data_IF_614289726928
#
_entry.id   IF_614289726928
#
_cell.length_a   1.000
_cell.length_b   1.000
_cell.length_c   1.000
_cell.angle_alpha   90.00
_cell.angle_beta   90.00
_cell.angle_gamma   90.00
#
_symmetry.space_group_name_H-M   'P 1'
#
loop_
_entity.id
_entity.type
_entity.pdbx_description
1 polymer ?
#
# COMPACT_ATOMS: atom_id res chain seq x y z
N UNK A 1 4.21 23.15 -20.37
CA UNK A 1 3.73 23.16 -19.23
C UNK A 1 4.46 23.72 -18.39
N UNK A 2 3.82 24.62 -17.66
CA UNK A 2 4.67 25.06 -16.19
C UNK A 2 3.99 24.47 -15.34
N UNK A 3 5.42 24.01 -14.46
CA UNK A 3 5.22 22.76 -13.04
C UNK A 3 4.13 23.85 -12.04
N UNK A 4 3.18 23.63 -11.94
CA UNK A 4 3.02 24.05 -10.67
C UNK A 4 3.38 23.66 -9.97
N UNK A 5 3.90 25.06 -9.02
CA UNK A 5 4.47 24.90 -7.43
C UNK A 5 3.04 24.49 -6.46
N UNK A 6 3.58 23.48 -6.38
CA UNK A 6 2.95 23.10 -4.59
C UNK A 6 3.12 24.16 -4.27
N UNK A 7 2.09 24.97 -3.35
CA UNK A 7 2.41 25.71 -2.05
C UNK A 7 1.90 25.04 -1.17
N UNK A 8 2.75 24.63 -0.11
CA UNK A 8 2.63 24.00 1.78
C UNK A 8 2.80 25.47 2.41
N UNK A 9 1.50 25.54 3.07
CA UNK A 9 1.44 26.58 4.07
C UNK A 9 1.36 25.45 5.36
N UNK A 10 1.95 26.09 6.61
CA UNK A 10 2.15 25.32 7.52
C UNK A 10 1.86 26.63 8.43
N UNK A 11 0.53 26.79 8.99
CA UNK A 11 0.31 28.11 9.67
C UNK A 11 0.48 27.57 11.22
N UNK A 12 1.02 26.53 11.73
CA UNK A 12 1.02 26.53 13.37
C UNK A 12 2.99 26.55 13.50
N UNK A 13 3.79 26.48 12.54
CA UNK A 13 5.37 26.41 12.52
C UNK A 13 6.41 27.75 13.50
N UNK A 14 5.21 28.83 13.37
CA UNK A 14 6.15 30.45 13.50
C UNK A 14 6.96 30.17 15.30
N UNK A 15 5.94 29.86 16.01
CA UNK A 15 5.90 29.72 17.22
C UNK A 15 6.93 28.73 18.08
N UNK A 16 7.34 27.09 16.80
CA UNK A 16 7.70 26.59 17.57
C UNK A 16 9.12 26.26 16.98
N UNK A 17 9.87 27.12 16.85
CA UNK A 17 12.01 26.87 16.17
C UNK A 17 12.23 26.86 17.43
N UNK A 18 12.34 27.32 18.63
CA UNK A 18 13.72 27.70 19.25
C UNK A 18 14.41 26.59 20.20
N UNK A 19 14.02 25.11 19.82
CA UNK A 19 15.00 24.12 20.62
C UNK A 19 15.83 23.37 19.41
N UNK A 20 16.96 23.70 19.40
CA UNK A 20 17.84 22.90 18.69
C UNK A 20 18.19 21.62 18.55
N UNK A 21 18.09 21.41 19.92
CA UNK A 21 18.23 19.71 20.32
C UNK A 21 17.29 19.10 19.50
N UNK A 22 15.81 19.39 19.27
CA UNK A 22 15.32 18.73 18.50
C UNK A 22 15.14 18.52 17.18
N UNK A 23 15.92 19.18 16.50
CA UNK A 23 16.65 19.74 14.88
C UNK A 23 17.49 18.97 14.97
N UNK A 24 18.56 18.89 15.70
CA UNK A 24 19.51 17.89 15.49
C UNK A 24 18.81 16.03 15.44
N UNK A 25 17.96 15.87 16.19
CA UNK A 25 17.16 14.82 16.59
C UNK A 25 16.39 14.26 14.64
N UNK A 26 15.95 14.94 14.62
CA UNK A 26 15.35 14.99 13.42
C UNK A 26 16.33 14.43 11.87
N UNK A 27 17.18 15.41 11.91
CA UNK A 27 18.27 15.34 10.96
C UNK A 27 19.19 13.60 11.04
N UNK A 28 19.38 13.42 12.53
CA UNK A 28 19.67 12.06 12.56
C UNK A 28 18.92 11.16 11.97
N UNK A 29 17.66 11.05 12.53
CA UNK A 29 16.70 10.47 12.40
C UNK A 29 16.63 9.86 10.63
N UNK A 30 16.28 10.82 9.93
CA UNK A 30 16.33 11.36 8.83
C UNK A 30 17.36 10.75 8.13
N UNK A 31 18.75 10.61 8.54
CA UNK A 31 19.56 10.57 7.40
C UNK A 31 19.86 8.76 7.92
N UNK A 32 19.21 8.32 9.56
CA UNK A 32 19.37 7.17 9.38
C UNK A 32 18.50 6.49 8.20
N UNK A 33 17.11 6.79 8.38
CA UNK A 33 15.94 6.29 7.15
C UNK A 33 16.78 6.52 5.88
N UNK A 34 17.59 7.60 5.35
CA UNK A 34 18.00 6.99 4.10
C UNK A 34 18.99 6.57 3.94
N UNK A 35 20.18 6.13 5.03
CA UNK A 35 20.99 5.22 4.68
C UNK A 35 20.38 4.14 4.82
N UNK A 36 19.28 3.26 5.71
CA UNK A 36 18.80 2.25 5.71
C UNK A 36 18.01 2.02 4.76
N UNK A 37 17.74 2.74 3.98
CA UNK A 37 16.48 3.08 2.68
C UNK A 37 17.64 1.46 1.46
N UNK A 38 18.80 1.75 1.63
CA UNK A 38 19.55 1.05 0.71
C UNK A 38 19.87 -0.23 1.47
N UNK A 39 19.47 -0.33 2.79
CA UNK A 39 19.72 -1.89 3.30
C UNK A 39 18.08 -2.97 2.88
N UNK A 40 18.70 -4.31 2.46
CA UNK A 40 17.71 -4.89 2.21
C UNK A 40 17.17 -6.10 3.59
N UNK A 41 17.40 -5.45 4.62
CA UNK A 41 16.45 -5.57 6.16
C UNK A 41 15.91 -4.81 6.42
N UNK A 42 15.82 -4.04 5.85
CA UNK A 42 15.13 -2.33 6.60
C UNK A 42 13.79 -2.12 5.69
N UNK A 43 12.49 -1.42 6.88
CA UNK A 43 10.94 -1.45 5.88
C UNK A 43 11.43 -0.27 5.18
N UNK A 44 12.03 0.63 5.15
CA UNK A 44 12.45 1.82 4.35
C UNK A 44 13.05 1.40 2.90
N UNK A 45 13.66 0.21 2.82
CA UNK A 45 14.33 -0.25 1.38
C UNK A 45 13.18 -0.19 0.32
N UNK A 46 12.16 0.13 0.32
CA UNK A 46 10.93 0.20 -0.38
C UNK A 46 11.19 1.21 -1.19
N UNK A 47 11.66 2.46 -0.13
CA UNK A 47 11.89 3.98 -0.97
C UNK A 47 12.81 3.99 -1.84
N UNK A 48 13.97 2.71 -1.54
CA UNK A 48 15.10 2.97 -2.61
C UNK A 48 15.17 2.65 -3.96
N UNK A 49 15.84 2.95 -5.29
CA UNK A 49 16.02 2.71 -6.49
C UNK A 49 16.67 1.39 -6.50
N UNK A 50 17.05 0.59 -5.49
CA UNK A 50 17.76 -0.74 -5.35
C UNK A 50 16.82 -1.61 -5.04
N UNK A 51 15.59 -1.33 -4.92
CA UNK A 51 14.36 -2.33 -4.37
C UNK A 51 13.68 -3.27 -5.80
N UNK A 52 14.47 -4.72 -5.14
CA UNK A 52 14.13 -5.59 -6.25
C UNK A 52 12.93 -6.30 -6.29
N UNK A 53 11.91 -6.17 -7.06
CA UNK A 53 10.89 -6.91 -6.51
C UNK A 53 11.02 -8.56 -6.91
N UNK A 54 10.26 -9.20 -6.43
CA UNK A 54 10.67 -10.81 -6.62
C UNK A 54 9.28 -11.29 -7.37
N UNK A 55 9.36 -10.46 -8.71
CA UNK A 55 8.68 -10.74 -9.93
C UNK A 55 8.75 -10.41 -10.90
N UNK A 56 8.54 -10.56 -12.04
CA UNK A 56 8.88 -9.85 -13.43
C UNK A 56 7.73 -9.49 -13.77
N UNK A 57 7.84 -8.05 -14.17
CA UNK A 57 6.38 -7.54 -15.13
C UNK A 57 5.70 -8.27 -16.51
N UNK A 58 6.78 -9.22 -16.76
CA UNK A 58 6.33 -9.79 -18.14
C UNK A 58 5.36 -10.96 -17.71
N UNK A 59 6.10 -11.47 -16.39
CA UNK A 59 4.95 -12.34 -16.59
C UNK A 59 3.35 -12.23 -15.49
N UNK A 60 3.29 -10.89 -15.59
CA UNK A 60 2.14 -10.01 -14.77
C UNK A 60 1.27 -9.81 -16.35
N UNK A 61 1.44 -9.80 -17.49
CA UNK A 61 1.15 -9.57 -18.84
C UNK A 61 -0.16 -9.84 -18.65
N UNK A 62 0.10 -11.65 -18.87
CA UNK A 62 -1.34 -12.41 -19.00
C UNK A 62 -2.65 -12.03 -18.35
N UNK A 63 -2.11 -11.30 -16.97
CA UNK A 63 -3.39 -11.07 -16.49
C UNK A 63 -4.42 -9.63 -16.42
N UNK A 64 -3.57 -9.17 -17.44
CA UNK A 64 -4.06 -7.89 -18.14
C UNK A 64 -5.43 -8.02 -18.63
N UNK A 65 -6.02 -9.00 -19.36
CA UNK A 65 -7.03 -9.08 -19.98
C UNK A 65 -8.29 -9.49 -19.14
N UNK A 66 -7.86 -9.33 -17.77
CA UNK A 66 -9.09 -9.50 -16.68
C UNK A 66 -10.07 -8.02 -16.95
N UNK A 67 -10.96 -7.77 -16.85
CA UNK A 67 -11.82 -6.85 -16.83
C UNK A 67 -12.21 -6.63 -15.59
N UNK A 68 -12.62 -7.33 -14.47
CA UNK A 68 -12.91 -7.48 -13.27
C UNK A 68 -11.39 -7.94 -12.44
N UNK A 69 -11.22 -7.15 -11.10
CA UNK A 69 -10.58 -7.44 -10.11
C UNK A 69 -11.21 -7.60 -9.20
N UNK A 70 -10.53 -8.78 -8.14
CA UNK A 70 -10.97 -8.74 -6.88
C UNK A 70 -9.62 -8.47 -6.17
N UNK A 71 -9.57 -8.10 -5.29
CA UNK A 71 -8.50 -7.71 -3.76
C UNK A 71 -8.87 -8.41 -2.45
N UNK A 72 -8.03 -9.27 -2.48
CA UNK A 72 -8.69 -9.91 -0.88
C UNK A 72 -7.25 -9.95 -0.01
N UNK A 73 -7.47 -8.79 1.40
CA UNK A 73 -6.68 -8.83 2.14
C UNK A 73 -7.31 -7.72 3.64
N UNK A 74 -5.95 -7.69 4.35
CA UNK A 74 -6.64 -6.87 5.84
C UNK A 74 -5.50 -5.69 5.85
N UNK A 75 -5.78 -4.67 6.30
CA UNK A 75 -4.70 -3.70 6.98
C UNK A 75 -3.66 -3.76 5.94
N UNK A 76 -2.55 -3.07 6.57
CA UNK A 76 -1.61 -3.18 5.34
C UNK A 76 -1.76 -3.77 3.78
N UNK A 77 -2.01 -4.79 3.93
CA UNK A 77 -2.04 -5.99 2.60
C UNK A 77 -2.66 -5.63 1.82
N UNK A 78 -3.83 -4.67 2.28
CA UNK A 78 -5.11 -4.08 1.14
C UNK A 78 -5.25 -2.37 0.97
N UNK A 79 -4.98 -1.37 2.40
CA UNK A 79 -5.53 -0.49 2.67
C UNK A 79 -4.49 1.00 1.31
N UNK A 80 -3.48 0.48 1.45
CA UNK A 80 -2.53 1.14 0.12
C UNK A 80 -2.81 1.18 -0.90
N UNK A 81 -3.10 -0.38 -1.26
CA UNK A 81 -3.56 -0.29 -2.70
C UNK A 81 -4.79 -0.11 -2.98
N UNK A 82 -6.04 0.16 -1.94
CA UNK A 82 -7.22 0.91 -1.53
C UNK A 82 -7.37 2.49 -2.28
N UNK A 83 -6.45 2.64 -1.59
CA UNK A 83 -5.69 4.59 -1.39
C UNK A 83 -5.31 4.79 -2.91
N UNK A 84 -4.03 4.06 -3.42
CA UNK A 84 -4.44 4.36 -4.78
C UNK A 84 -5.63 3.92 -5.90
N UNK A 85 -6.33 3.12 -5.80
CA UNK A 85 -7.36 2.78 -6.30
C UNK A 85 -8.58 4.51 -6.43
N UNK A 86 -8.40 4.57 -5.03
CA UNK A 86 -9.59 5.86 -4.81
C UNK A 86 -9.07 7.10 -5.92
N UNK A 87 -7.86 7.15 -5.50
CA UNK A 87 -7.12 8.63 -5.49
C UNK A 87 -6.84 8.68 -7.26
N UNK A 88 -6.67 7.30 -7.87
CA UNK A 88 -6.49 7.25 -9.17
C UNK A 88 -7.82 6.75 -10.05
N UNK A 89 -9.54 6.64 -9.44
CA UNK A 89 -10.18 6.02 -10.21
C UNK A 89 -10.62 6.94 -11.25
N UNK A 90 -10.25 7.76 -11.94
CA UNK A 90 -10.89 8.34 -12.99
C UNK A 90 -9.66 7.81 -14.28
N UNK A 91 -8.90 6.88 -14.14
CA UNK A 91 -7.44 6.60 -14.78
C UNK A 91 -7.62 5.17 -14.95
N UNK A 92 -8.59 4.21 -14.16
CA UNK A 92 -8.93 2.83 -14.28
C UNK A 92 -10.15 2.71 -14.67
N UNK A 93 -9.89 1.77 -15.95
CA UNK A 93 -10.85 1.59 -16.50
C UNK A 93 -11.38 0.07 -15.99
N UNK A 94 -10.89 -0.63 -15.08
CA UNK A 94 -10.80 -1.88 -14.52
C UNK A 94 -12.35 -2.02 -13.29
N UNK A 95 -13.04 -2.89 -13.28
CA UNK A 95 -14.21 -2.76 -11.85
C UNK A 95 -13.17 -3.33 -11.03
N UNK A 96 -12.80 -2.76 -9.93
CA UNK A 96 -12.29 -3.85 -8.83
C UNK A 96 -13.02 -3.56 -7.53
N UNK A 97 -12.87 -4.51 -6.81
CA UNK A 97 -13.63 -4.94 -5.47
C UNK A 97 -12.31 -5.35 -4.63
N UNK A 98 -12.43 -4.49 -3.37
CA UNK A 98 -11.75 -4.76 -2.23
C UNK A 98 -12.79 -5.82 -1.26
N UNK A 99 -12.10 -6.58 -0.57
CA UNK A 99 -12.57 -7.46 0.39
C UNK A 99 -11.60 -7.10 1.48
N UNK A 100 -11.85 -5.98 2.51
CA UNK A 100 -10.79 -5.93 3.04
C UNK A 100 -11.87 -5.71 4.26
N UNK A 101 -13.04 -6.35 4.80
CA UNK A 101 -14.23 -7.08 5.89
C UNK A 101 -14.53 -8.42 5.39
N UNK A 102 -15.22 -9.08 6.57
CA UNK A 102 -15.67 -9.86 6.59
C UNK A 102 -17.75 -9.26 6.40
N UNK A 103 -17.43 -8.76 5.01
CA UNK A 103 -19.11 -8.34 4.90
C UNK A 103 -19.81 -9.34 3.92
N UNK A 104 -20.92 -10.01 4.30
CA UNK A 104 -21.74 -11.40 3.84
C UNK A 104 -22.49 -10.07 2.71
N UNK A 105 -23.19 -9.35 2.55
CA UNK A 105 -23.70 -8.62 1.85
C UNK A 105 -22.93 -8.54 0.59
N UNK A 106 -21.70 -7.65 0.91
CA UNK A 106 -20.96 -7.51 -0.24
C UNK A 106 -20.21 -8.66 -0.88
N UNK A 107 -20.09 -10.05 -0.12
CA UNK A 107 -19.80 -11.39 -1.24
C UNK A 107 -20.88 -11.57 -1.73
N UNK A 108 -22.17 -12.12 -0.77
CA UNK A 108 -23.56 -11.96 -1.99
C UNK A 108 -23.69 -11.15 -3.11
N UNK A 109 -23.26 -9.84 -3.33
CA UNK A 109 -23.90 -9.03 -4.41
C UNK A 109 -22.38 -9.67 -4.90
N UNK A 110 -21.59 -9.47 -5.06
CA UNK A 110 -20.38 -9.93 -5.83
C UNK A 110 -20.59 -11.41 -6.48
N UNK A 111 -21.09 -12.41 -5.76
CA UNK A 111 -21.42 -13.58 -6.51
C UNK A 111 -22.65 -13.27 -7.68
N UNK A 112 -23.09 -12.53 -7.03
CA UNK A 112 -24.51 -12.42 -7.97
C UNK A 112 -24.37 -11.76 -9.59
N UNK A 113 -23.03 -10.01 -9.35
CA UNK A 113 -23.29 -9.81 -10.21
C UNK A 113 -21.68 -10.05 -11.44
N UNK A 114 -21.21 -11.11 -10.84
CA UNK A 114 -19.69 -11.24 -11.35
C UNK A 114 -19.73 -12.44 -12.08
N UNK A 115 -19.39 -12.78 -13.02
CA UNK A 115 -18.70 -13.83 -13.88
C UNK A 115 -17.35 -14.69 -13.28
N UNK A 116 -17.17 -14.79 -12.23
CA UNK A 116 -16.23 -15.17 -11.13
C UNK A 116 -14.77 -15.55 -12.42
N UNK A 117 -15.13 -16.75 -13.21
CA UNK A 117 -14.08 -17.35 -14.41
C UNK A 117 -13.49 -16.19 -14.98
N UNK A 118 -14.21 -15.03 -15.67
CA UNK A 118 -13.42 -13.74 -16.02
C UNK A 118 -12.80 -12.64 -14.90
N UNK A 119 -13.09 -12.71 -13.81
CA UNK A 119 -12.10 -12.00 -12.46
C UNK A 119 -10.80 -12.79 -12.34
N UNK A 120 -9.82 -11.47 -12.22
CA UNK A 120 -9.02 -11.60 -11.34
C UNK A 120 -8.85 -11.62 -10.10
N UNK A 121 -8.46 -12.85 -9.07
CA UNK A 121 -8.24 -12.44 -7.63
C UNK A 121 -6.83 -12.88 -7.28
N UNK A 122 -6.55 -11.35 -6.55
CA UNK A 122 -5.18 -10.99 -5.60
C UNK A 122 -5.62 -11.41 -4.59
N UNK A 123 -4.98 -12.24 -3.27
CA UNK A 123 -5.50 -12.90 -2.02
C UNK A 123 -3.83 -12.46 -1.59
N UNK A 124 -3.56 -11.26 -0.45
CA UNK A 124 -2.70 -10.44 0.14
C UNK A 124 -2.84 -10.92 1.38
N UNK A 125 -1.97 -11.63 1.94
CA UNK A 125 -1.25 -11.64 3.57
C UNK A 125 -0.34 -12.01 3.79
N UNK A 126 0.84 -11.17 4.37
CA UNK A 126 2.11 -11.16 5.00
C UNK A 126 2.17 -12.32 5.56
N UNK A 127 1.54 -12.67 6.58
CA UNK A 127 1.17 -13.95 7.52
C UNK A 127 0.57 -14.84 6.75
N UNK A 128 0.21 -14.99 5.89
CA UNK A 128 -0.87 -15.97 5.06
C UNK A 128 -1.51 -16.81 5.77
N UNK A 129 -1.82 -16.54 7.03
CA UNK A 129 -2.44 -17.11 7.97
C UNK A 129 -3.91 -16.18 8.44
N UNK A 130 -4.02 -14.46 7.72
CA UNK A 130 -5.30 -14.06 8.27
C UNK A 130 -6.34 -14.36 8.18
N UNK A 131 -7.06 -14.72 9.30
CA UNK A 131 -8.34 -15.75 9.37
C UNK A 131 -9.29 -15.03 8.66
N UNK A 132 -9.71 -13.73 8.47
CA UNK A 132 -10.53 -12.89 7.73
C UNK A 132 -10.43 -12.90 5.49
N UNK A 133 -8.68 -12.60 5.79
CA UNK A 133 -8.40 -13.20 4.74
C UNK A 133 -9.21 -14.25 3.57
N UNK A 134 -8.48 -15.53 5.00
CA UNK A 134 -9.03 -16.66 4.55
C UNK A 134 -10.28 -17.22 4.12
N UNK A 135 -10.94 -16.97 5.27
CA UNK A 135 -12.73 -16.70 5.18
C UNK A 135 -13.36 -15.88 3.67
N UNK A 136 -13.03 -14.96 3.70
CA UNK A 136 -13.40 -14.53 2.16
C UNK A 136 -12.79 -15.35 0.95
N UNK A 137 -11.86 -15.91 1.07
CA UNK A 137 -11.20 -16.77 0.11
C UNK A 137 -11.78 -18.00 -0.22
N UNK A 138 -12.36 -18.70 0.85
CA UNK A 138 -13.26 -19.67 1.22
C UNK A 138 -14.87 -19.01 0.71
N UNK A 139 -15.21 -18.22 1.44
CA UNK A 139 -16.78 -17.75 1.11
C UNK A 139 -16.72 -17.75 -0.22
N UNK A 140 -16.17 -16.88 -0.91
CA UNK A 140 -16.08 -16.38 -2.36
C UNK A 140 -15.93 -17.78 -3.08
N UNK A 141 -15.76 -18.99 -3.01
CA UNK A 141 -15.32 -20.41 -3.53
C UNK A 141 -13.96 -19.78 -4.74
N UNK A 142 -13.32 -19.42 -4.56
CA UNK A 142 -12.28 -18.94 -5.54
C UNK A 142 -12.08 -19.84 -6.52
N UNK A 143 -11.43 -21.45 -5.69
CA UNK A 143 -11.08 -22.71 -6.15
C UNK A 143 -11.77 -23.12 -6.89
N UNK A 144 -12.90 -23.24 -7.01
CA UNK A 144 -14.01 -23.78 -7.84
C UNK A 144 -14.05 -23.16 -8.94
N UNK A 145 -13.30 -22.30 -9.55
CA UNK A 145 -13.33 -21.46 -10.48
C UNK A 145 -11.68 -21.52 -10.92
N UNK A 146 -11.25 -21.20 -12.37
CA UNK A 146 -10.26 -21.39 -13.10
C UNK A 146 -9.01 -21.07 -12.33
N UNK A 147 -7.70 -21.76 -11.48
CA UNK A 147 -6.37 -21.72 -11.41
C UNK A 147 -5.70 -20.68 -11.33
N UNK A 148 -5.83 -20.52 -13.08
CA UNK A 148 -5.53 -19.57 -14.03
C UNK A 148 -5.61 -18.44 -13.54
N UNK A 149 -7.18 -17.80 -12.67
CA UNK A 149 -6.79 -16.59 -12.51
C UNK A 149 -6.11 -15.95 -11.15
N UNK A 150 -6.08 -16.61 -10.82
CA UNK A 150 -5.60 -16.10 -9.04
C UNK A 150 -3.97 -15.91 -9.02
N UNK A 151 -3.51 -14.84 -8.21
CA UNK A 151 -2.58 -14.56 -7.62
C UNK A 151 -2.37 -14.80 -6.12
N UNK A 152 -1.46 -15.29 -5.43
CA UNK A 152 -1.43 -15.28 -3.84
C UNK A 152 0.23 -14.53 -3.83
N UNK A 153 -0.37 -13.42 -3.20
CA UNK A 153 0.85 -12.62 -2.59
C UNK A 153 1.41 -13.60 -0.52
N UNK A 154 2.09 -13.91 -0.66
CA UNK A 154 2.81 -14.01 1.12
C UNK A 154 3.86 -14.08 1.24
N UNK A 155 4.00 -14.58 2.54
CA UNK A 155 6.00 -14.37 2.94
C UNK A 155 6.22 -16.17 2.84
N UNK A 156 7.45 -16.57 2.19
CA UNK A 156 7.69 -17.78 1.75
C UNK A 156 8.20 -18.58 2.82
N UNK A 157 7.30 -19.03 3.76
CA UNK A 157 7.27 -19.61 4.92
C UNK A 157 5.76 -20.44 5.17
N UNK A 158 6.44 -21.80 5.83
CA UNK A 158 4.97 -22.40 6.23
C UNK A 158 3.60 -21.67 6.92
N UNK A 159 2.72 -21.80 5.96
CA UNK A 159 1.72 -20.97 5.96
C UNK A 159 0.63 -21.62 5.26
N UNK A 160 -0.82 -20.94 5.49
CA UNK A 160 -2.10 -21.30 5.02
C UNK A 160 -2.08 -21.07 3.71
N UNK A 161 -2.02 -19.80 3.60
CA UNK A 161 -1.89 -19.44 1.79
C UNK A 161 -0.57 -20.16 0.72
N UNK A 162 0.73 -20.54 1.19
CA UNK A 162 1.40 -20.61 0.78
C UNK A 162 1.28 -22.11 0.11
N UNK A 163 0.28 -23.06 1.29
CA UNK A 163 0.24 -24.28 1.21
C UNK A 163 -0.94 -24.87 0.27
N UNK A 164 -2.02 -24.39 -0.03
CA UNK A 164 -2.91 -23.45 -1.25
C UNK A 164 -2.40 -23.07 -2.72
N UNK A 165 -1.20 -22.33 -2.76
CA UNK A 165 -0.39 -22.24 -3.14
C UNK A 165 0.53 -23.50 -4.46
N UNK A 166 0.76 -23.75 -3.49
CA UNK A 166 1.52 -25.20 -3.56
C UNK A 166 0.62 -26.34 -4.26
N UNK A 167 -0.22 -26.34 -3.26
CA UNK A 167 -1.62 -27.58 -3.87
C UNK A 167 -1.91 -27.65 -4.95
N UNK A 168 -2.57 -26.33 -5.43
CA UNK A 168 -3.32 -25.86 -6.64
C UNK A 168 -2.15 -25.56 -7.63
N UNK A 169 -1.04 -25.45 -7.61
CA UNK A 169 -0.53 -24.71 -8.35
C UNK A 169 -0.16 -23.00 -8.83
N UNK A 170 -0.89 -22.90 -7.68
CA UNK A 170 -1.13 -21.15 -8.35
C UNK A 170 0.18 -20.45 -8.45
N UNK A 171 -0.45 -19.17 -9.07
CA UNK A 171 0.88 -18.36 -8.95
C UNK A 171 0.98 -17.28 -7.44
N UNK A 172 2.14 -17.77 -7.32
CA UNK A 172 2.78 -17.20 -5.73
C UNK A 172 3.97 -15.99 -5.96
N UNK A 173 3.76 -15.11 -5.49
CA UNK A 173 4.47 -14.38 -5.71
C UNK A 173 5.21 -14.18 -3.53
N UNK A 174 6.45 -13.73 -3.13
CA UNK A 174 6.95 -13.44 -1.69
C UNK A 174 6.41 -12.41 -1.79
N UNK A 175 6.33 -12.03 -0.63
CA UNK A 175 6.22 -10.75 0.15
C UNK A 175 7.07 -10.82 1.10
N UNK A 176 8.09 -9.81 0.81
CA UNK A 176 9.35 -9.75 1.34
C UNK A 176 8.88 -9.55 3.20
N UNK A 177 9.79 -10.64 4.18
CA UNK A 177 9.67 -10.60 5.51
C UNK A 177 9.84 -9.11 6.16
N UNK A 178 10.98 -8.57 5.74
CA UNK A 178 11.42 -7.17 6.68
C UNK A 178 10.81 -6.39 6.23
N UNK A 179 9.48 -6.37 5.14
CA UNK A 179 9.04 -5.39 4.91
C UNK A 179 7.42 -5.51 5.44
N UNK A 180 7.32 -4.35 6.48
CA UNK A 180 6.07 -4.37 7.26
C UNK A 180 4.91 -4.21 6.85
N UNK A 181 3.68 -4.49 6.81
CA UNK A 181 2.46 -4.22 6.22
C UNK A 181 2.05 -3.13 6.17
N UNK A 182 2.52 -1.90 7.33
CA UNK A 182 2.08 -0.20 6.62
C UNK A 182 2.77 0.08 5.66
N UNK A 183 4.54 -0.19 5.42
CA UNK A 183 5.28 0.05 4.49
C UNK A 183 5.07 -0.56 3.41
N UNK A 184 4.10 -1.73 3.08
CA UNK A 184 4.31 -2.15 1.66
C UNK A 184 3.49 -2.09 0.12
N UNK A 185 3.01 -1.04 0.31
CA UNK A 185 1.90 -0.10 -0.74
C UNK A 185 3.23 -0.23 -1.99
N UNK A 186 4.91 0.34 -1.44
CA UNK A 186 5.02 0.38 -2.71
C UNK A 186 6.31 -1.14 -2.79
N UNK A 187 6.11 -1.91 -2.17
CA UNK A 187 6.46 -3.17 -2.34
C UNK A 187 5.80 -4.11 -3.23
N UNK A 188 5.93 -5.49 -3.66
CA UNK A 188 4.84 -6.18 -4.68
C UNK A 188 3.61 -6.01 -4.26
N UNK A 189 3.19 -6.01 -2.53
CA UNK A 189 1.47 -5.85 -2.19
C UNK A 189 0.78 -4.76 -2.80
N UNK A 190 1.62 -3.03 -2.93
CA UNK A 190 0.50 -2.77 -3.60
C UNK A 190 1.42 -1.98 -5.13
N UNK A 191 2.32 -2.26 -5.68
CA UNK A 191 2.51 -2.48 -7.16
C UNK A 191 2.34 -3.57 -7.63
N UNK A 192 1.72 -4.74 -7.61
CA UNK A 192 1.03 -6.01 -8.46
C UNK A 192 -0.43 -5.27 -8.70
N UNK A 193 -1.33 -4.98 -7.70
CA UNK A 193 -2.46 -4.58 -8.21
C UNK A 193 -2.82 -3.35 -8.88
N UNK A 194 -1.62 -2.55 -8.92
CA UNK A 194 -1.45 -1.33 -9.67
C UNK A 194 -1.61 -1.32 -10.77
N UNK A 195 -0.30 -2.31 -10.86
CA UNK A 195 0.06 -2.56 -12.57
C UNK A 195 -0.98 -2.80 -12.88
N UNK A 196 -1.53 -4.06 -12.27
CA UNK A 196 -3.13 -4.93 -12.85
C UNK A 196 -4.28 -3.67 -13.27
N UNK A 197 -4.11 -3.08 -12.30
CA UNK A 197 -5.56 -2.13 -12.87
C UNK A 197 -5.44 -0.95 -13.36
N UNK A 198 -4.04 -1.06 -14.25
CA UNK A 198 -3.30 -0.26 -15.32
C UNK A 198 -2.62 1.16 -14.89
N UNK A 199 -2.59 1.26 -13.84
CA UNK A 199 -1.59 2.35 -13.22
C UNK A 199 -0.38 2.31 -13.85
N UNK A 200 0.26 3.57 -14.19
CA UNK A 200 1.62 3.95 -14.48
C UNK A 200 2.62 3.16 -13.29
N UNK A 201 3.08 2.12 -12.89
CA UNK A 201 4.55 1.88 -11.88
C UNK A 201 5.36 2.73 -11.88
N UNK A 202 5.86 2.79 -12.87
CA UNK A 202 7.24 3.18 -13.02
C UNK A 202 6.73 5.02 -12.32
N UNK A 203 6.37 5.40 -12.95
CA UNK A 203 5.59 6.70 -12.58
C UNK A 203 5.19 6.54 -10.86
N UNK A 204 4.41 5.95 -10.78
CA UNK A 204 4.48 5.56 -9.08
C UNK A 204 5.28 5.59 -8.18
N UNK A 205 6.64 5.08 -8.30
CA UNK A 205 8.13 4.58 -7.75
C UNK A 205 8.72 5.75 -8.29
N UNK A 206 8.78 6.33 -9.15
CA UNK A 206 9.35 7.90 -9.46
C UNK A 206 9.65 9.28 -8.44
N UNK A 207 10.79 9.58 -8.13
CA UNK A 207 10.99 10.18 -7.25
C UNK A 207 10.96 10.26 -5.48
N UNK A 208 10.80 8.90 -5.68
CA UNK A 208 10.49 8.95 -4.04
C UNK A 208 11.33 9.58 -3.04
N UNK A 209 12.79 9.44 -3.22
CA UNK A 209 13.62 10.45 -2.61
C UNK A 209 13.77 12.09 -2.49
N UNK A 210 12.45 12.58 -3.76
CA UNK A 210 12.10 13.90 -3.37
C UNK A 210 12.35 14.55 -2.40
N UNK A 211 10.76 14.01 -1.70
CA UNK A 211 10.77 14.14 0.25
C UNK A 211 11.95 14.43 0.88
N UNK A 212 13.11 14.40 0.60
CA UNK A 212 14.43 14.24 1.68
C UNK A 212 15.15 15.12 1.25
N UNK A 213 14.67 15.90 -0.32
CA UNK A 213 15.68 16.86 -0.34
C UNK A 213 14.86 18.77 -0.58
N UNK A 214 15.60 19.28 -0.33
CA UNK A 214 15.40 21.27 -0.88
C UNK A 214 14.14 21.33 0.31
N UNK A 215 13.20 21.79 -0.30
CA UNK A 215 12.05 22.81 -0.20
C UNK A 215 11.01 21.70 1.06
N UNK A 216 10.75 20.49 0.38
CA UNK A 216 9.93 19.32 0.76
C UNK A 216 10.51 18.81 1.63
N UNK A 217 12.26 18.52 2.24
CA UNK A 217 12.44 18.54 3.44
C UNK A 217 12.45 19.20 4.64
N UNK A 218 12.50 20.47 4.05
CA UNK A 218 12.22 21.81 5.14
C UNK A 218 11.16 21.61 5.39
N UNK A 219 9.79 21.19 4.61
CA UNK A 219 8.33 21.26 5.04
C UNK A 219 8.15 20.30 5.73
N UNK A 220 8.51 18.98 5.81
CA UNK A 220 8.64 17.58 6.25
C UNK A 220 9.25 18.18 7.73
N UNK A 221 10.35 18.54 8.33
CA UNK A 221 11.04 18.99 9.49
C UNK A 221 10.11 19.66 10.09
N UNK A 222 9.63 21.31 9.81
CA UNK A 222 9.22 21.70 10.31
C UNK A 222 7.64 20.96 10.80
N UNK A 223 7.07 20.34 10.00
CA UNK A 223 5.70 19.26 10.74
C UNK A 223 5.93 18.43 11.73
N UNK A 224 7.64 17.26 11.13
CA UNK A 224 7.59 16.30 12.20
C UNK A 224 7.68 16.95 13.73
N UNK A 225 8.49 18.00 13.82
CA UNK A 225 8.99 18.78 14.85
C UNK A 225 7.89 20.09 15.46
N UNK A 226 6.74 20.14 14.97
CA UNK A 226 5.82 20.76 15.44
C UNK A 226 4.44 19.65 16.48
N UNK A 227 4.85 18.27 15.45
CA UNK A 227 3.50 17.16 15.62
C UNK A 227 4.47 16.82 17.17
N UNK A 228 5.59 16.36 16.92
CA UNK A 228 6.51 16.20 18.18
C UNK A 228 6.13 17.12 19.67
N UNK A 229 6.24 18.32 19.31
CA UNK A 229 6.29 19.16 20.29
C UNK A 229 4.77 19.35 20.98
N UNK A 230 3.84 19.28 20.05
CA UNK A 230 2.39 19.19 20.82
C UNK A 230 2.47 17.84 21.58
N UNK A 231 3.00 16.50 20.91
CA UNK A 231 2.95 15.46 21.88
C UNK A 231 3.29 15.27 22.85
N UNK A 232 4.54 15.47 22.71
CA UNK A 232 5.44 16.10 24.16
C UNK A 232 4.73 16.93 25.29
N UNK A 233 4.34 17.98 24.80
CA UNK A 233 3.14 18.50 25.80
C UNK A 233 2.15 17.96 26.40
N UNK A 234 1.35 16.71 26.12
CA UNK A 234 0.81 16.18 26.67
C UNK A 234 -0.73 16.47 26.66
N UNK A 235 -0.62 17.74 25.59
CA UNK A 235 -1.88 18.48 25.60
C UNK A 235 -3.33 18.33 24.75
N UNK A 236 -2.65 17.12 24.21
CA UNK A 236 -3.86 16.40 22.95
C UNK A 236 -4.09 15.40 23.60
N UNK A 237 -5.57 15.47 23.33
CA UNK A 237 -6.01 13.82 23.53
C UNK A 237 -6.40 13.22 21.92
N UNK A 238 -6.50 13.38 20.48
CA UNK A 238 -6.76 12.85 19.55
C UNK A 238 -6.28 14.12 18.60
N UNK A 239 -6.18 12.52 17.45
CA UNK A 239 -5.31 13.82 16.12
C UNK A 239 -6.71 13.30 15.34
N UNK A 240 -7.25 14.58 14.56
CA UNK A 240 -8.32 14.53 14.20
C UNK A 240 -8.30 14.61 12.50
N UNK A 241 -8.35 13.89 11.39
CA UNK A 241 -7.84 14.15 10.20
C UNK A 241 -9.29 14.84 9.29
N UNK A 242 -9.41 15.88 8.72
CA UNK A 242 -10.28 16.69 8.08
C UNK A 242 -10.17 16.54 6.79
N UNK A 243 -11.46 15.87 6.00
CA UNK A 243 -10.97 15.89 4.63
C UNK A 243 -11.93 16.56 3.74
N UNK A 244 -11.81 17.51 2.97
CA UNK A 244 -12.11 18.13 2.18
C UNK A 244 -12.22 17.81 0.25
N UNK A 245 -11.96 16.98 0.16
CA UNK A 245 -11.43 16.13 -0.91
C UNK A 245 -11.70 14.69 -1.20
N UNK A 246 -12.89 14.36 -1.54
CA UNK A 246 -13.39 12.90 -2.26
C UNK A 246 -12.24 11.79 -2.33
N UNK A 247 -11.58 12.18 -3.26
CA UNK A 247 -10.50 11.45 -3.58
C UNK A 247 -9.26 11.20 -2.61
N UNK A 248 -9.15 11.64 -1.67
CA UNK A 248 -8.16 11.01 -0.50
C UNK A 248 -8.70 10.52 1.10
N UNK A 249 -9.79 10.45 0.67
CA UNK A 249 -10.72 9.43 1.86
C UNK A 249 -9.76 7.70 2.30
N UNK A 250 -9.68 7.00 0.85
CA UNK A 250 -8.98 6.01 1.15
C UNK A 250 -7.36 6.14 1.93
N UNK A 251 -7.34 7.04 1.38
CA UNK A 251 -5.49 7.67 1.74
C UNK A 251 -5.28 8.15 3.12
N UNK A 252 -6.42 9.08 3.82
CA UNK A 252 -6.20 9.23 4.85
C UNK A 252 -6.63 8.20 5.56
N UNK A 253 -7.59 6.91 5.65
CA UNK A 253 -7.93 6.02 6.42
C UNK A 253 -6.63 5.38 6.08
N UNK A 254 -5.81 5.14 5.35
CA UNK A 254 -4.81 4.14 5.34
C UNK A 254 -3.23 4.90 6.06
N UNK A 255 -3.64 6.59 6.21
CA UNK A 255 -2.58 6.75 7.23
C UNK A 255 -2.90 7.09 8.63
N UNK A 256 -3.90 6.68 9.15
CA UNK A 256 -4.39 5.92 10.87
C UNK A 256 -3.85 5.15 11.06
#
# INVERSE_FOLDING_TARGET
MKKKKFSHKNFFINNFNKKTSIRNHFDKILNEIIQNSDFKTDNYHVLSNKFNFNFKINNLKKFKKFKNIAILGMGGSILGTNAIHDFLKYKIKKKVTFFDDLNKEKINKFKKENNKKNCLFIIISKSGNTIETISNFVELQILKFNAKNIIIITERKKNILSAISKKYNLPFIEHKDYVGGRFSVLSEVGIIPSYLMGVNVKKLRSNLKRYFKKEEKLFLKKSCIALSQIINKKKFKSLIFINYSPKLEKFLFWCQ
#
